data_IF_602260036749
#
_entry.id   IF_602260036749
#
_cell.length_a   1.000
_cell.length_b   1.000
_cell.length_c   1.000
_cell.angle_alpha   90.00
_cell.angle_beta   90.00
_cell.angle_gamma   90.00
#
_symmetry.space_group_name_H-M   'P 1'
#
loop_
_entity.id
_entity.type
_entity.pdbx_description
1 polymer ?
#
# COMPACT_ATOMS: atom_id res chain seq x y z
N UNK A 1 -25.92 -2.41 0.81
CA UNK A 1 -25.84 -3.74 -0.15
C UNK A 1 -25.07 -3.53 -1.06
N UNK A 2 -23.90 -3.96 -1.00
CA UNK A 2 -22.89 -3.85 -2.29
C UNK A 2 -23.29 -4.78 -3.55
N UNK A 3 -23.34 -4.19 -4.46
CA UNK A 3 -23.85 -4.79 -5.75
C UNK A 3 -22.44 -5.56 -5.84
N UNK A 4 -22.57 -6.58 -6.70
CA UNK A 4 -21.33 -7.78 -6.33
C UNK A 4 -21.81 -8.05 -8.44
N UNK A 5 -21.01 -7.59 -9.27
CA UNK A 5 -21.14 -7.87 -10.74
C UNK A 5 -20.60 -9.45 -10.74
N UNK A 6 -21.67 -10.10 -11.96
CA UNK A 6 -21.55 -11.24 -12.22
C UNK A 6 -20.12 -11.93 -12.76
N UNK A 7 -19.11 -12.59 -12.10
CA UNK A 7 -18.05 -12.51 -12.63
C UNK A 7 -16.93 -11.54 -12.25
N UNK A 8 -17.18 -11.07 -10.93
CA UNK A 8 -15.97 -10.22 -10.48
C UNK A 8 -15.18 -11.23 -9.83
N UNK A 9 -13.98 -10.57 -10.02
CA UNK A 9 -12.48 -11.44 -9.57
C UNK A 9 -12.11 -10.48 -8.63
N UNK A 10 -12.03 -9.69 -8.26
CA UNK A 10 -11.26 -8.59 -7.73
C UNK A 10 -11.88 -8.00 -6.65
N UNK A 11 -11.09 -7.89 -5.83
CA UNK A 11 -11.63 -7.24 -4.31
C UNK A 11 -10.26 -6.36 -3.70
N UNK A 12 -10.22 -5.08 -3.41
CA UNK A 12 -9.89 -4.17 -2.71
C UNK A 12 -9.96 -4.39 -1.11
N UNK A 13 -8.79 -4.91 0.30
CA UNK A 13 -8.67 -5.11 1.33
C UNK A 13 -7.65 -4.33 1.93
N UNK A 14 -8.22 -3.57 3.07
CA UNK A 14 -7.82 -2.55 3.67
C UNK A 14 -7.55 -3.36 5.10
N UNK A 15 -5.85 -3.99 5.08
CA UNK A 15 -5.61 -4.76 6.55
C UNK A 15 -5.03 -3.46 7.39
N UNK A 16 -5.25 -4.23 8.84
CA UNK A 16 -4.70 -2.78 9.53
C UNK A 16 -3.80 -3.91 10.46
N UNK A 17 -2.69 -3.57 10.66
CA UNK A 17 -1.84 -3.55 11.64
C UNK A 17 -1.29 -2.51 12.15
N UNK A 18 -1.14 -3.29 13.97
CA UNK A 18 -0.40 -2.36 14.40
C UNK A 18 0.97 -2.59 14.77
N UNK A 19 1.68 -1.57 15.22
CA UNK A 19 2.92 -1.48 15.25
C UNK A 19 3.14 -1.28 16.76
N UNK A 20 3.16 -1.75 17.66
CA UNK A 20 4.11 -1.70 19.05
C UNK A 20 5.66 -2.07 19.53
N UNK A 21 6.04 -1.02 20.14
CA UNK A 21 7.80 -0.85 19.89
C UNK A 21 7.75 -1.02 22.09
N UNK A 22 8.28 -1.78 22.72
CA UNK A 22 7.93 -2.15 23.79
C UNK A 22 9.34 -0.66 24.93
N UNK A 23 8.60 -0.26 25.48
CA UNK A 23 8.82 1.37 25.92
C UNK A 23 8.54 2.56 25.25
N UNK A 24 7.43 2.44 24.20
CA UNK A 24 6.32 3.68 23.74
C UNK A 24 5.24 3.25 24.36
N UNK A 25 4.66 4.71 24.50
CA UNK A 25 3.15 5.13 25.43
C UNK A 25 2.04 4.99 23.92
N UNK A 26 2.61 4.70 22.53
CA UNK A 26 2.04 5.33 21.38
C UNK A 26 1.87 4.02 20.19
N UNK A 27 1.32 3.67 19.65
CA UNK A 27 1.22 2.72 18.68
C UNK A 27 1.41 3.49 17.38
N UNK A 28 1.97 2.56 15.86
CA UNK A 28 2.04 3.15 14.99
C UNK A 28 0.81 2.07 14.00
N UNK A 29 0.04 2.65 13.98
CA UNK A 29 -1.19 1.61 12.66
C UNK A 29 -0.88 2.02 10.91
N UNK A 30 -0.08 0.77 10.46
CA UNK A 30 -0.30 0.93 9.43
C UNK A 30 -1.94 0.10 8.42
N UNK A 31 -2.54 0.66 7.90
CA UNK A 31 -3.26 0.43 7.02
C UNK A 31 -3.41 0.00 5.28
N UNK A 32 -2.84 -0.94 5.02
CA UNK A 32 -2.69 -1.48 3.82
C UNK A 32 -3.45 -2.02 3.09
N UNK A 33 -3.84 -1.26 2.01
CA UNK A 33 -4.75 -1.85 0.51
C UNK A 33 -4.47 -2.59 -0.42
N UNK A 34 -4.93 -3.79 -0.47
CA UNK A 34 -3.86 -5.18 -0.70
C UNK A 34 -5.65 -5.62 -2.04
N UNK A 35 -5.26 -5.51 -3.27
CA UNK A 35 -5.73 -6.60 -4.20
C UNK A 35 -5.71 -7.87 -4.17
N UNK A 36 -6.80 -8.55 -3.95
CA UNK A 36 -6.87 -9.99 -3.92
C UNK A 36 -7.95 -10.53 -5.00
N UNK A 37 -7.24 -11.58 -5.44
CA UNK A 37 -8.39 -12.25 -6.72
C UNK A 37 -9.30 -13.33 -5.95
N UNK A 38 -10.53 -13.21 -6.08
CA UNK A 38 -11.18 -14.51 -5.54
C UNK A 38 -13.09 -15.00 -6.05
N UNK A 39 -13.32 -15.72 -6.32
CA UNK A 39 -14.44 -16.00 -6.76
C UNK A 39 -15.59 -15.56 -5.82
N UNK A 40 -15.76 -15.37 -5.13
CA UNK A 40 -16.59 -15.00 -4.20
C UNK A 40 -16.06 -13.82 -2.79
N UNK A 41 -17.07 -13.22 -2.30
CA UNK A 41 -16.25 -12.23 -1.11
C UNK A 41 -15.82 -13.14 -0.04
N UNK A 42 -16.99 -14.41 0.32
CA UNK A 42 -15.92 -15.49 1.56
C UNK A 42 -14.26 -15.71 1.22
N UNK A 43 -14.30 -16.03 0.11
CA UNK A 43 -12.82 -16.64 -0.08
C UNK A 43 -12.04 -14.93 -0.42
N UNK A 44 -12.55 -13.92 -0.88
CA UNK A 44 -11.85 -12.57 -0.20
C UNK A 44 -11.84 -12.20 0.69
N UNK A 45 -12.28 -12.57 1.38
CA UNK A 45 -12.20 -12.01 3.27
C UNK A 45 -11.16 -13.31 3.82
N UNK A 46 -11.48 -14.70 3.13
CA UNK A 46 -10.50 -15.42 3.99
C UNK A 46 -8.55 -14.80 3.17
N UNK A 47 -8.67 -14.91 2.14
CA UNK A 47 -7.48 -14.36 1.81
C UNK A 47 -6.85 -13.10 2.21
N UNK A 48 -7.57 -12.21 2.50
CA UNK A 48 -7.49 -10.99 3.05
C UNK A 48 -6.81 -10.83 4.64
N UNK A 49 -7.64 -11.92 5.68
CA UNK A 49 -7.06 -12.20 6.69
C UNK A 49 -5.68 -12.93 6.50
N UNK A 50 -5.66 -14.10 5.56
CA UNK A 50 -4.64 -14.65 5.98
C UNK A 50 -3.13 -13.74 4.90
N UNK A 51 -3.27 -12.63 4.68
CA UNK A 51 -2.65 -11.81 4.22
C UNK A 51 -1.85 -11.27 5.84
N UNK A 52 -2.80 -9.93 6.42
CA UNK A 52 -2.88 -10.06 7.72
C UNK A 52 -1.90 -10.74 8.72
N UNK A 53 -2.24 -11.98 8.75
CA UNK A 53 -1.94 -12.91 9.88
C UNK A 53 -0.69 -13.10 9.32
N UNK A 54 -0.37 -13.28 7.93
CA UNK A 54 1.15 -13.63 7.77
C UNK A 54 2.17 -12.53 7.97
N UNK A 55 1.38 -10.92 7.90
CA UNK A 55 2.36 -9.68 8.49
C UNK A 55 2.79 -9.65 9.99
N UNK A 56 2.04 -10.61 10.61
CA UNK A 56 2.59 -10.81 12.09
C UNK A 56 3.71 -11.24 12.16
N UNK A 57 4.77 -10.31 12.82
CA UNK A 57 5.98 -10.73 13.12
C UNK A 57 6.57 -10.13 14.29
N UNK A 58 7.92 -10.18 14.96
CA UNK A 58 8.32 -9.35 15.99
C UNK A 58 10.00 -9.51 15.10
N UNK A 59 10.59 -7.88 15.33
CA UNK A 59 12.09 -7.48 14.88
C UNK A 59 12.47 -6.54 15.76
N UNK A 60 13.74 -6.03 15.93
CA UNK A 60 14.69 -5.31 16.21
C UNK A 60 14.49 -3.57 15.58
N UNK A 61 14.53 -2.58 15.65
CA UNK A 61 14.25 -1.44 15.23
C UNK A 61 15.85 -0.94 15.03
N UNK A 62 15.87 0.25 14.05
CA UNK A 62 17.02 1.30 14.01
C UNK A 62 17.79 1.53 15.20
N UNK A 63 16.85 1.45 16.44
CA UNK A 63 17.08 2.02 17.83
C UNK A 63 17.24 0.62 19.13
N UNK A 64 17.14 -0.50 18.47
CA UNK A 64 17.14 -1.48 19.40
C UNK A 64 16.22 -1.85 20.03
N UNK A 65 15.25 -1.32 19.53
CA UNK A 65 13.75 -1.40 20.31
C UNK A 65 12.73 -2.63 19.32
N UNK A 66 12.30 -3.58 20.25
CA UNK A 66 11.79 -4.69 20.00
C UNK A 66 10.26 -4.08 19.31
N UNK A 67 10.12 -4.64 18.30
CA UNK A 67 8.79 -4.08 17.60
C UNK A 67 8.00 -5.35 17.20
N UNK A 68 6.57 -5.58 18.12
CA UNK A 68 5.54 -6.32 17.35
C UNK A 68 4.72 -5.46 16.86
N UNK A 69 4.45 -6.69 15.43
CA UNK A 69 3.28 -6.34 14.63
C UNK A 69 2.17 -7.08 14.75
N UNK A 70 1.05 -6.54 14.93
CA UNK A 70 -0.42 -7.12 14.95
C UNK A 70 -0.72 -7.15 14.11
N UNK A 71 -1.80 -7.90 13.58
CA UNK A 71 -3.13 -7.81 13.05
C UNK A 71 -4.23 -7.81 13.65
N UNK A 72 -4.82 -6.70 12.71
CA UNK A 72 -6.16 -5.96 13.74
C UNK A 72 -7.25 -6.23 13.07
N UNK A 73 -7.18 -6.85 12.14
CA UNK A 73 -8.65 -7.28 11.27
C UNK A 73 -8.27 -6.71 10.01
N UNK A 74 -9.65 -6.48 9.21
CA UNK A 74 -10.01 -5.79 7.50
C UNK A 74 -10.85 -4.31 8.09
N UNK A 75 -10.29 -2.92 7.87
CA UNK A 75 -10.98 -1.69 7.71
C UNK A 75 -12.34 -2.14 6.86
N UNK A 76 -12.01 -2.62 5.52
CA UNK A 76 -12.48 -2.28 4.37
C UNK A 76 -12.34 -3.50 3.68
N UNK A 77 -13.60 -4.56 2.68
CA UNK A 77 -13.28 -5.48 1.59
C UNK A 77 -14.16 -5.00 0.48
N UNK A 78 -14.06 -4.17 -0.33
CA UNK A 78 -14.85 -4.10 -1.26
C UNK A 78 -13.61 -4.86 -2.59
N UNK A 79 -15.48 -4.94 -3.44
CA UNK A 79 -14.90 -5.09 -4.69
C UNK A 79 -15.05 -4.88 -5.91
N UNK A 80 -14.02 -4.56 -7.01
CA UNK A 80 -13.69 -4.01 -7.49
C UNK A 80 -14.34 -4.57 -9.06
N UNK A 81 -15.11 -3.43 -9.76
CA UNK A 81 -16.35 -3.54 -10.41
C UNK A 81 -16.14 -3.79 -11.98
N UNK A 82 -15.09 -3.33 -12.17
CA UNK A 82 -14.46 -2.93 -14.13
C UNK A 82 -13.41 -3.73 -13.81
N UNK A 83 -13.04 -4.25 -15.20
CA UNK A 83 -11.82 -4.73 -14.98
C UNK A 83 -10.35 -4.21 -15.20
N UNK A 84 -9.44 -4.43 -14.44
CA UNK A 84 -8.51 -3.73 -14.33
C UNK A 84 -7.47 -3.50 -15.62
N UNK A 85 -7.55 -2.12 -16.00
CA UNK A 85 -7.39 -1.86 -17.24
C UNK A 85 -6.75 -0.16 -17.21
N UNK A 86 -6.26 0.66 -17.85
CA UNK A 86 -5.81 2.06 -18.27
C UNK A 86 -7.45 2.97 -17.81
N UNK A 87 -7.48 3.32 -17.05
CA UNK A 87 -8.51 4.38 -16.74
C UNK A 87 -9.54 3.33 -16.12
N UNK A 88 -9.43 2.23 -15.19
CA UNK A 88 -10.73 1.81 -14.83
C UNK A 88 -10.99 2.26 -13.48
N UNK A 89 -12.25 2.22 -12.77
CA UNK A 89 -12.23 2.82 -11.45
C UNK A 89 -11.99 1.81 -10.88
N UNK A 90 -11.05 1.83 -9.41
CA UNK A 90 -10.51 0.83 -8.70
C UNK A 90 -11.49 1.11 -7.82
N UNK A 91 -12.50 2.10 -7.07
CA UNK A 91 -13.32 2.37 -5.84
C UNK A 91 -13.74 3.26 -5.66
N UNK A 92 -14.79 3.70 -5.30
CA UNK A 92 -15.80 5.35 -5.69
C UNK A 92 -15.94 5.24 -4.05
N UNK A 93 -16.05 6.74 -3.41
CA UNK A 93 -17.29 7.23 -2.17
C UNK A 93 -18.33 7.94 -2.98
N UNK A 94 -19.48 7.67 -1.96
CA UNK A 94 -20.47 8.37 -2.20
C UNK A 94 -20.34 9.37 -1.22
N UNK A 95 -20.87 11.10 -0.98
CA UNK A 95 -21.39 11.58 -0.02
C UNK A 95 -22.56 12.67 -0.39
N UNK A 96 -23.39 12.79 0.07
CA UNK A 96 -24.67 13.90 -0.35
C UNK A 96 -24.63 15.09 0.85
N UNK A 97 -24.83 16.44 -0.21
CA UNK A 97 -25.16 17.17 0.28
C UNK A 97 -23.79 17.77 0.99
N UNK A 98 -22.36 17.93 0.87
CA UNK A 98 -21.00 18.21 0.72
C UNK A 98 -21.48 20.07 1.06
N UNK A 99 -21.12 20.53 2.26
CA UNK A 99 -20.63 22.26 1.43
C UNK A 99 -19.91 22.17 0.73
N UNK A 100 -19.63 23.18 0.20
CA UNK A 100 -18.94 23.69 -1.28
C UNK A 100 -17.54 24.10 -0.27
N UNK A 101 -17.36 24.62 0.70
CA UNK A 101 -15.82 24.77 1.09
C UNK A 101 -15.53 23.21 1.46
N UNK A 102 -15.93 22.73 1.68
CA UNK A 102 -15.44 21.03 2.09
C UNK A 102 -15.65 20.38 0.82
N UNK A 103 -15.96 20.64 -0.44
CA UNK A 103 -15.49 20.07 -1.48
C UNK A 103 -14.40 20.64 -1.80
N UNK A 104 -13.92 22.37 -1.79
CA UNK A 104 -12.98 22.72 -2.36
C UNK A 104 -11.43 22.13 -1.43
N UNK A 105 -11.83 21.76 -0.43
CA UNK A 105 -10.59 20.96 0.37
C UNK A 105 -9.96 19.29 -0.48
N UNK A 106 -10.85 18.36 -1.23
CA UNK A 106 -11.10 17.72 -1.99
C UNK A 106 -9.81 17.47 -2.83
N UNK A 107 -9.79 18.67 -3.59
CA UNK A 107 -8.78 18.87 -5.24
C UNK A 107 -7.84 19.56 -4.44
N UNK A 108 -6.39 19.01 -4.37
CA UNK A 108 -4.97 18.85 -3.61
C UNK A 108 -4.51 19.94 -5.06
N UNK A 109 -3.39 21.29 -4.83
CA UNK A 109 -2.54 21.31 -5.84
C UNK A 109 -1.65 19.95 -6.07
N UNK A 110 -1.21 20.20 -7.91
CA UNK A 110 -0.45 19.36 -8.25
C UNK A 110 0.52 18.97 -7.47
N UNK A 111 1.64 19.59 -6.59
CA UNK A 111 2.95 19.67 -6.10
C UNK A 111 2.06 18.77 -4.67
N UNK A 112 0.99 18.58 -4.14
CA UNK A 112 0.72 18.27 -2.71
C UNK A 112 -0.02 16.84 -2.91
N UNK A 113 0.11 16.27 -4.25
CA UNK A 113 -0.60 14.81 -4.92
C UNK A 113 0.73 14.00 -3.97
N UNK A 114 0.07 12.76 -3.81
CA UNK A 114 1.72 11.96 -2.82
C UNK A 114 2.64 11.53 -3.93
N UNK A 115 2.80 11.50 -5.15
CA UNK A 115 3.45 11.02 -6.28
C UNK A 115 4.48 12.40 -6.36
N UNK A 116 4.04 13.34 -5.97
CA UNK A 116 5.00 14.96 -6.36
C UNK A 116 5.76 15.36 -5.09
N UNK A 117 4.98 15.01 -3.88
CA UNK A 117 5.22 15.52 -2.48
C UNK A 117 6.54 15.20 -2.18
N UNK A 118 7.36 15.94 -1.32
CA UNK A 118 8.75 15.48 -1.21
C UNK A 118 8.48 14.46 0.20
N UNK A 119 9.06 13.38 0.68
CA UNK A 119 9.40 12.74 1.72
C UNK A 119 9.67 13.17 2.75
N UNK A 120 8.90 13.63 3.48
CA UNK A 120 9.36 14.51 4.39
C UNK A 120 9.82 13.13 5.71
N UNK A 121 10.87 13.60 6.57
CA UNK A 121 10.85 12.86 8.11
C UNK A 121 9.46 12.62 8.78
N UNK A 122 8.92 11.60 9.00
CA UNK A 122 8.24 11.72 9.79
C UNK A 122 8.84 12.17 11.35
N UNK A 123 8.42 13.53 11.59
CA UNK A 123 8.68 14.00 13.08
C UNK A 123 8.25 13.56 14.30
N UNK A 124 8.94 13.17 15.46
CA UNK A 124 8.09 12.26 16.71
C UNK A 124 7.13 11.54 16.63
N UNK A 125 7.17 10.43 15.81
CA UNK A 125 6.59 9.17 15.62
C UNK A 125 7.72 7.80 16.34
N UNK A 126 6.75 6.91 16.47
CA UNK A 126 7.55 5.19 16.83
C UNK A 126 8.36 4.85 15.83
N UNK A 127 9.72 4.31 15.87
CA UNK A 127 10.57 4.29 14.85
C UNK A 127 10.28 2.81 14.53
N UNK A 128 9.73 2.67 13.52
CA UNK A 128 9.21 0.82 13.61
C UNK A 128 10.55 0.48 12.22
N UNK A 129 11.18 1.45 11.83
CA UNK A 129 12.16 0.81 10.98
C UNK A 129 13.14 -0.45 11.34
N UNK A 130 13.07 -1.11 10.61
CA UNK A 130 14.07 -2.40 10.81
C UNK A 130 15.38 -2.30 10.81
N UNK A 131 16.08 -2.77 11.93
CA UNK A 131 17.34 -2.99 12.49
C UNK A 131 18.42 -2.99 10.88
N UNK A 132 17.74 -4.21 9.77
CA UNK A 132 18.68 -3.62 8.35
C UNK A 132 18.81 -2.83 7.71
N UNK A 133 17.65 -1.78 7.80
CA UNK A 133 18.22 -0.49 7.19
C UNK A 133 18.90 0.36 8.45
N UNK A 134 19.51 0.70 9.44
CA UNK A 134 20.30 1.50 10.41
C UNK A 134 21.46 2.11 9.37
N UNK A 135 22.09 0.83 8.45
CA UNK A 135 23.01 1.57 7.81
C UNK A 135 22.59 2.80 7.26
N UNK A 136 21.51 2.48 6.05
CA UNK A 136 20.74 3.54 5.22
C UNK A 136 20.30 4.97 5.92
N UNK A 137 20.00 5.11 7.81
CA UNK A 137 19.82 6.00 8.39
C UNK A 137 21.43 6.62 9.01
N UNK A 138 21.97 5.63 8.88
CA UNK A 138 23.51 6.51 9.21
C UNK A 138 24.25 6.76 8.06
N UNK A 139 23.92 7.00 6.60
CA UNK A 139 24.48 7.82 5.69
C UNK A 139 25.40 6.49 5.02
N UNK A 140 25.22 5.29 5.33
CA UNK A 140 25.66 4.50 4.25
C UNK A 140 25.21 4.00 2.94
N UNK A 141 25.97 3.72 1.82
CA UNK A 141 25.16 3.32 0.32
C UNK A 141 24.02 2.25 0.83
N UNK A 142 22.50 2.19 0.33
CA UNK A 142 21.96 0.53 0.11
C UNK A 142 22.77 -0.68 0.30
N UNK A 143 22.34 -1.73 0.86
CA UNK A 143 23.41 -3.30 0.20
C UNK A 143 22.68 -3.35 -1.23
N UNK A 144 23.51 -3.72 -2.31
CA UNK A 144 23.23 -4.15 -3.33
C UNK A 144 22.42 -4.93 -3.41
N UNK A 145 21.00 -4.67 -3.67
CA UNK A 145 20.00 -5.56 -3.62
C UNK A 145 20.15 -7.07 -5.19
N UNK A 146 20.33 -7.98 -5.16
CA UNK A 146 20.36 -8.83 -6.46
C UNK A 146 19.11 -9.26 -6.65
N UNK A 147 18.80 -8.58 -7.81
CA UNK A 147 17.15 -8.76 -8.47
C UNK A 147 16.89 -7.84 -9.10
N UNK A 148 17.08 -6.93 -9.23
CA UNK A 148 16.39 -5.75 -10.08
C UNK A 148 17.28 -5.46 -11.54
N UNK A 149 17.64 -6.66 -12.71
CA UNK A 149 18.00 -6.76 -13.79
C UNK A 149 16.83 -5.95 -14.23
N UNK A 150 17.00 -4.22 -14.96
CA UNK A 150 16.04 -3.10 -15.55
C UNK A 150 17.31 -3.95 -16.87
N UNK A 151 16.07 -4.69 -17.98
CA UNK A 151 16.34 -4.68 -18.97
C UNK A 151 15.88 -4.07 -19.47
N UNK A 152 16.72 -2.54 -19.99
CA UNK A 152 16.60 -1.66 -21.02
C UNK A 152 16.42 -2.04 -22.13
N UNK A 153 15.11 -2.35 -23.10
CA UNK A 153 14.63 -2.66 -23.93
C UNK A 153 15.11 -1.19 -25.33
N UNK A 154 16.14 -1.57 -25.82
CA UNK A 154 16.15 -0.24 -27.24
C UNK A 154 15.03 -0.44 -27.81
N UNK A 155 14.82 0.74 -28.18
CA UNK A 155 13.57 0.58 -29.58
C UNK A 155 14.29 0.31 -30.68
N UNK A 156 13.47 -0.80 -31.61
CA UNK A 156 13.81 -1.47 -32.18
C UNK A 156 13.69 -0.74 -33.66
N UNK A 157 15.47 -0.52 -34.21
CA UNK A 157 14.97 -0.15 -35.68
C UNK A 157 14.16 -0.56 -36.89
N UNK A 158 13.25 0.02 -37.30
CA UNK A 158 12.77 -0.81 -38.47
C UNK A 158 13.47 -1.66 -39.42
N UNK A 159 13.58 -2.45 -40.19
CA UNK A 159 14.46 -3.33 -41.15
C UNK A 159 13.32 -2.47 -42.64
N UNK A 160 14.44 -1.96 -43.39
CA UNK A 160 14.39 -1.13 -44.37
C UNK A 160 13.91 -2.43 -45.35
N UNK A 161 13.01 -3.30 -46.06
CA UNK A 161 12.64 -4.22 -47.44
C UNK A 161 12.98 -3.45 -48.64
N UNK A 162 14.60 -3.93 -48.86
CA UNK A 162 15.07 -3.79 -50.38
C UNK A 162 14.83 -5.21 -51.22
N UNK A 163 13.99 -5.28 -52.01
CA UNK A 163 13.95 -6.75 -52.59
C UNK A 163 12.50 -7.18 -53.54
#
# INVERSE_FOLDING_TARGET
MGFIPRGARWYLADVVLEHRIDGDAENLVHVNTHLIEAGTPDVAYDKAVALGLQQEREYENSDGGRVRVLFRGLRELNVIHEPLEDGAEIMYTEDVGVPEERLRAWSRPREQLGVFRPIEPRAGGPNCLPGVFKPLVEGAEPPDVPGAAVTQAEPGAAPDTAG
#
